data_IF_542875796599
#
_entry.id   IF_542875796599
#
_cell.length_a   1.000
_cell.length_b   1.000
_cell.length_c   1.000
_cell.angle_alpha   90.00
_cell.angle_beta   90.00
_cell.angle_gamma   90.00
#
_symmetry.space_group_name_H-M   'P 1'
#
loop_
_entity.id
_entity.type
_entity.pdbx_description
1 polymer ?
#
# COMPACT_ATOMS: atom_id res chain seq x y z
N UNK A 1 -9.54 5.19 -7.18
CA UNK A 1 -8.66 5.48 -7.36
C UNK A 1 -7.92 6.93 -7.95
N UNK A 2 -8.48 8.02 -8.30
CA UNK A 2 -7.87 9.68 -8.42
C UNK A 2 -7.57 9.91 -6.94
N UNK A 3 -8.79 10.03 -6.38
CA UNK A 3 -8.52 10.26 -4.70
C UNK A 3 -7.49 10.04 -3.63
N UNK A 4 -7.28 8.47 -4.16
CA UNK A 4 -5.72 8.13 -3.70
C UNK A 4 -4.62 8.65 -4.20
N UNK A 5 -4.52 9.08 -5.66
CA UNK A 5 -3.45 9.78 -6.28
C UNK A 5 -3.39 10.97 -6.02
N UNK A 6 -4.56 11.72 -5.56
CA UNK A 6 -4.81 12.93 -5.56
C UNK A 6 -4.27 12.99 -3.53
N UNK A 7 -4.16 12.33 -2.94
CA UNK A 7 -3.51 11.88 -1.81
C UNK A 7 -2.02 11.69 -1.65
N UNK A 8 -1.56 10.72 -2.05
CA UNK A 8 -0.44 10.31 -2.42
C UNK A 8 0.17 11.65 -2.40
N UNK A 9 -0.34 12.46 -3.68
CA UNK A 9 0.79 13.50 -4.44
C UNK A 9 0.31 14.94 -3.21
N UNK A 10 -0.43 14.54 -2.88
CA UNK A 10 -0.62 15.85 -1.10
C UNK A 10 0.57 15.86 -0.10
N UNK A 11 0.50 14.24 0.03
CA UNK A 11 0.75 13.73 1.47
C UNK A 11 1.85 12.38 0.91
N UNK A 12 3.14 12.71 0.12
CA UNK A 12 3.81 11.73 -0.29
C UNK A 12 4.42 10.86 0.98
N UNK A 13 4.76 11.09 1.45
CA UNK A 13 5.81 10.49 2.79
C UNK A 13 6.73 9.88 2.49
N UNK A 14 6.40 8.21 2.44
CA UNK A 14 7.06 6.96 1.74
C UNK A 14 6.85 6.42 0.82
N UNK A 15 5.40 6.77 0.31
CA UNK A 15 4.64 6.11 -0.81
C UNK A 15 4.48 6.36 -1.77
N UNK A 16 5.05 7.78 -2.35
CA UNK A 16 5.16 8.23 -3.61
C UNK A 16 6.33 8.95 -3.87
N UNK A 17 7.17 8.82 -5.50
CA UNK A 17 7.82 9.45 -5.99
C UNK A 17 7.95 9.34 -7.17
N UNK A 18 8.22 10.28 -8.40
CA UNK A 18 8.35 10.77 -9.49
C UNK A 18 9.48 10.50 -9.95
N UNK A 19 10.89 9.84 -10.84
CA UNK A 19 11.59 9.94 -11.29
C UNK A 19 11.55 9.97 -12.97
N UNK A 20 12.43 10.97 -13.37
CA UNK A 20 12.22 11.47 -14.62
C UNK A 20 14.13 11.06 -15.28
N UNK A 21 14.08 9.90 -16.18
CA UNK A 21 15.24 9.76 -16.15
C UNK A 21 16.05 9.44 -15.18
N UNK A 22 15.60 8.76 -14.73
CA UNK A 22 15.93 8.03 -13.31
C UNK A 22 16.63 9.03 -12.17
N UNK A 23 15.77 10.08 -12.27
CA UNK A 23 16.54 11.25 -11.50
C UNK A 23 15.17 11.67 -10.64
N UNK A 24 15.33 11.79 -9.72
CA UNK A 24 14.24 12.25 -8.46
C UNK A 24 14.02 13.64 -8.76
N UNK A 25 12.21 13.65 -9.03
CA UNK A 25 12.14 14.98 -9.32
C UNK A 25 10.35 15.15 -8.52
N UNK A 26 10.33 14.30 -7.39
CA UNK A 26 9.50 14.50 -6.49
C UNK A 26 8.98 13.20 -5.65
N UNK A 27 8.85 13.68 -4.31
CA UNK A 27 9.47 13.15 -3.22
C UNK A 27 10.97 12.98 -2.44
N UNK A 28 10.50 12.12 -1.61
CA UNK A 28 11.95 11.90 -0.89
C UNK A 28 13.03 10.34 -0.79
N UNK A 29 13.90 10.72 -0.92
CA UNK A 29 15.27 9.59 -0.74
C UNK A 29 15.17 9.32 1.08
N UNK A 30 14.31 8.30 1.65
CA UNK A 30 14.26 7.68 2.70
C UNK A 30 13.92 8.20 4.29
N UNK A 31 13.39 8.93 4.26
CA UNK A 31 13.22 9.99 5.89
C UNK A 31 11.72 10.37 5.71
N UNK A 32 10.51 10.07 4.84
CA UNK A 32 9.49 10.71 4.53
C UNK A 32 9.77 12.45 3.83
N UNK A 33 8.78 12.63 3.52
CA UNK A 33 8.53 13.70 2.60
C UNK A 33 6.99 14.56 3.30
N UNK A 34 7.39 15.71 3.53
CA UNK A 34 6.46 16.31 4.00
C UNK A 34 5.26 17.00 2.96
N UNK A 35 4.37 16.98 3.48
CA UNK A 35 3.02 17.80 2.57
C UNK A 35 3.58 18.68 1.55
N UNK A 36 3.26 18.33 0.20
CA UNK A 36 3.62 19.28 -1.41
C UNK A 36 3.34 20.53 -0.94
N UNK A 37 4.15 21.56 -1.18
CA UNK A 37 4.04 23.27 -0.71
C UNK A 37 4.11 23.82 -2.18
N UNK A 38 3.87 24.95 -2.45
CA UNK A 38 3.82 25.51 -3.54
C UNK A 38 5.29 25.58 -4.33
N UNK A 39 6.42 25.37 -3.70
CA UNK A 39 7.42 25.40 -4.25
C UNK A 39 7.94 24.10 -5.22
N UNK A 40 7.39 23.24 -3.90
CA UNK A 40 7.68 21.42 -4.89
C UNK A 40 6.75 21.48 -5.48
N UNK A 41 5.58 21.80 -5.95
CA UNK A 41 4.20 21.76 -6.96
C UNK A 41 4.91 22.53 -8.53
N UNK A 42 5.92 23.74 -8.12
CA UNK A 42 6.04 24.43 -9.23
C UNK A 42 6.78 24.13 -9.61
N UNK A 43 7.86 23.15 -8.75
CA UNK A 43 9.36 22.45 -9.35
C UNK A 43 8.65 21.24 -10.24
N UNK A 44 8.01 20.36 -10.23
CA UNK A 44 7.30 19.51 -10.16
C UNK A 44 6.26 19.83 -11.47
N UNK A 45 5.89 20.85 -11.70
CA UNK A 45 5.08 20.69 -12.91
C UNK A 45 5.82 21.43 -14.10
N UNK A 46 6.87 22.24 -14.05
CA UNK A 46 8.12 22.32 -15.21
C UNK A 46 8.84 21.11 -15.01
N UNK A 47 9.23 20.42 -13.73
CA UNK A 47 9.90 19.35 -14.99
C UNK A 47 8.71 18.30 -15.93
N UNK A 48 7.99 18.55 -15.87
CA UNK A 48 6.90 17.36 -16.22
C UNK A 48 6.50 18.33 -18.11
N UNK A 49 6.97 19.18 -17.85
CA UNK A 49 7.35 19.77 -19.57
C UNK A 49 7.49 19.31 -21.31
N UNK A 50 8.27 18.11 -21.06
CA UNK A 50 8.65 17.56 -22.11
C UNK A 50 8.17 16.26 -22.20
N UNK A 51 7.29 15.90 -20.82
CA UNK A 51 6.46 14.54 -20.90
C UNK A 51 5.11 14.44 -21.18
N UNK A 52 4.57 15.31 -20.71
CA UNK A 52 2.72 16.03 -20.91
C UNK A 52 2.81 16.52 -21.51
N UNK A 53 2.13 16.75 -22.40
CA UNK A 53 1.62 18.18 -23.99
C UNK A 53 0.09 18.09 -22.74
N UNK A 54 0.39 19.30 -22.49
CA UNK A 54 -0.64 19.94 -21.35
C UNK A 54 -0.05 21.72 -21.57
N UNK A 55 -1.30 22.35 -21.01
CA UNK A 55 -0.73 23.85 -21.03
C UNK A 55 -0.11 24.04 -19.33
N UNK A 56 0.72 24.88 -19.27
CA UNK A 56 1.13 24.83 -17.93
C UNK A 56 0.47 25.13 -16.51
N UNK A 57 0.55 24.67 -15.41
CA UNK A 57 -0.53 24.45 -14.23
C UNK A 57 -1.35 23.43 -14.38
N UNK A 58 -1.10 22.76 -15.44
CA UNK A 58 -2.44 21.42 -15.94
C UNK A 58 -1.14 19.69 -15.79
N UNK A 59 -0.15 19.87 -15.77
CA UNK A 59 0.57 18.95 -16.47
C UNK A 59 0.54 17.84 -15.29
N UNK A 60 0.54 18.59 -14.19
CA UNK A 60 0.62 17.48 -12.57
C UNK A 60 -0.61 16.80 -13.07
N UNK A 61 -1.57 17.53 -13.08
CA UNK A 61 -3.02 16.59 -13.07
C UNK A 61 -3.06 15.67 -14.32
N UNK A 62 -2.78 16.04 -15.78
CA UNK A 62 -2.48 15.42 -16.12
C UNK A 62 -1.68 13.87 -16.30
N UNK A 63 -0.54 13.80 -15.21
CA UNK A 63 0.11 12.86 -14.75
C UNK A 63 -0.77 11.84 -13.99
N UNK A 64 -1.60 12.75 -13.31
CA UNK A 64 -2.36 11.86 -12.14
C UNK A 64 -3.21 11.04 -12.76
N UNK A 65 -3.91 11.46 -13.92
CA UNK A 65 -5.29 10.47 -14.47
C UNK A 65 -4.46 9.74 -15.03
N UNK A 66 -2.62 10.34 -15.90
CA UNK A 66 -2.24 8.75 -16.40
C UNK A 66 -2.05 7.50 -15.67
N UNK A 67 -1.21 8.34 -14.70
CA UNK A 67 -0.97 6.80 -13.23
C UNK A 67 -2.38 6.43 -13.12
N UNK A 68 -3.71 6.86 -12.75
CA UNK A 68 -4.84 6.52 -12.50
C UNK A 68 -5.30 5.36 -13.50
N UNK A 69 -5.55 5.87 -14.62
CA UNK A 69 -5.98 4.67 -15.75
C UNK A 69 -4.75 3.95 -15.92
N UNK A 70 -3.57 4.24 -15.69
CA UNK A 70 -2.96 2.62 -15.87
C UNK A 70 -2.94 1.86 -14.92
N UNK A 71 -3.50 2.17 -13.32
CA UNK A 71 -3.25 1.11 -12.51
C UNK A 71 -5.40 0.71 -12.65
N UNK A 72 -6.11 1.56 -13.46
CA UNK A 72 -7.62 0.63 -13.62
C UNK A 72 -6.90 -0.20 -14.56
N UNK A 73 -6.20 0.15 -15.48
CA UNK A 73 -6.50 -0.73 -16.87
C UNK A 73 -5.90 -1.85 -16.11
N UNK A 74 -4.84 -1.97 -15.50
CA UNK A 74 -3.39 -2.99 -15.41
C UNK A 74 -4.62 -3.92 -14.65
N UNK A 75 -5.05 -3.99 -13.76
CA UNK A 75 -5.78 -4.95 -12.42
C UNK A 75 -4.41 -5.47 -11.65
N UNK A 76 -3.66 -4.66 -11.54
CA UNK A 76 -2.61 -5.40 -10.80
C UNK A 76 -2.40 -5.11 -9.03
N UNK A 77 -3.90 -4.11 -8.93
CA UNK A 77 -3.90 -3.69 -7.39
C UNK A 77 -5.08 -4.99 -7.17
N UNK A 78 -5.93 -5.56 -7.84
CA UNK A 78 -6.71 -6.29 -7.41
C UNK A 78 -5.73 -7.81 -7.40
N UNK A 79 -5.04 -7.98 -8.22
CA UNK A 79 -4.24 -9.02 -8.18
C UNK A 79 -3.01 -9.11 -6.59
N UNK A 80 -2.64 -7.64 -6.54
CA UNK A 80 -2.10 -7.52 -5.34
C UNK A 80 -3.28 -7.85 -4.07
N UNK A 81 -4.31 -7.57 -3.83
CA UNK A 81 -4.73 -7.56 -2.94
C UNK A 81 -5.28 -8.96 -2.67
N UNK A 82 -5.44 -9.84 -3.59
CA UNK A 82 -5.84 -11.36 -3.28
C UNK A 82 -4.86 -12.00 -2.61
N UNK A 83 -3.32 -11.54 -3.18
CA UNK A 83 -1.81 -11.43 -2.43
C UNK A 83 -2.12 -11.41 -0.72
N UNK A 84 -2.29 -10.25 -0.90
CA UNK A 84 -2.30 -9.32 1.05
C UNK A 84 -3.52 -10.28 1.98
N UNK A 85 -4.48 -10.79 0.83
CA UNK A 85 -5.30 -11.21 1.80
C UNK A 85 -5.76 -12.84 2.34
N UNK A 86 -4.19 -13.34 1.97
CA UNK A 86 -3.86 -14.44 2.83
C UNK A 86 -3.46 -14.47 4.03
N UNK A 87 -3.28 -13.03 4.12
CA UNK A 87 -3.24 -12.62 6.32
C UNK A 87 -5.15 -12.84 6.44
N UNK A 88 -5.25 -14.10 6.05
CA UNK A 88 -6.91 -14.14 6.97
C UNK A 88 -7.43 -14.41 8.34
N UNK A 89 -6.49 -14.41 9.21
CA UNK A 89 -6.80 -14.49 10.91
C UNK A 89 -6.00 -13.19 11.69
N UNK A 90 -5.62 -12.04 10.44
CA UNK A 90 -4.43 -11.18 11.42
C UNK A 90 -3.32 -11.64 12.28
N UNK A 91 -2.29 -10.53 12.28
CA UNK A 91 -1.54 -11.13 13.49
C UNK A 91 -1.52 -11.37 14.89
N UNK A 92 -2.72 -10.80 15.44
CA UNK A 92 -3.35 -11.29 16.39
C UNK A 92 -3.80 -12.76 16.19
N UNK A 93 -3.91 -13.40 15.39
CA UNK A 93 -4.18 -15.12 15.27
C UNK A 93 -2.92 -15.42 14.93
N UNK A 94 -2.12 -15.10 14.14
CA UNK A 94 -0.84 -15.53 14.00
C UNK A 94 0.00 -15.97 14.43
N UNK A 95 0.26 -14.93 15.73
CA UNK A 95 1.29 -15.22 16.55
C UNK A 95 0.99 -16.42 17.54
N UNK A 96 -0.47 -17.20 17.74
CA UNK A 96 -0.76 -18.26 18.08
C UNK A 96 0.27 -19.70 17.11
N UNK A 97 0.24 -19.85 16.23
CA UNK A 97 0.79 -20.66 15.51
C UNK A 97 2.21 -20.45 15.61
N UNK A 98 2.86 -19.31 15.44
CA UNK A 98 3.81 -19.37 15.74
C UNK A 98 4.86 -19.74 17.07
N UNK A 99 4.14 -19.61 18.07
CA UNK A 99 4.13 -20.14 19.01
C UNK A 99 4.82 -21.49 19.07
N UNK A 100 3.83 -22.18 18.69
CA UNK A 100 3.61 -23.97 18.24
C UNK A 100 4.89 -24.18 17.59
N UNK A 101 4.60 -23.69 16.15
CA UNK A 101 6.23 -23.71 15.31
C UNK A 101 7.60 -23.51 16.04
N UNK A 102 7.52 -22.48 16.88
CA UNK A 102 8.86 -22.18 17.33
C UNK A 102 9.12 -23.17 18.63
N UNK A 103 8.40 -24.03 19.41
CA UNK A 103 8.02 -24.65 20.24
C UNK A 103 8.31 -23.98 21.44
N UNK A 104 7.68 -22.52 21.85
CA UNK A 104 7.81 -21.59 22.68
C UNK A 104 6.47 -21.68 23.50
N UNK A 105 6.71 -21.64 24.75
CA UNK A 105 4.89 -21.23 25.09
C UNK A 105 4.01 -20.05 24.91
N UNK A 106 3.31 -20.08 24.37
CA UNK A 106 2.55 -18.98 23.83
C UNK A 106 2.30 -17.55 24.57
N UNK A 107 3.35 -16.55 24.29
CA UNK A 107 3.08 -15.31 25.58
C UNK A 107 1.79 -14.57 25.12
N UNK A 108 1.53 -14.77 23.98
CA UNK A 108 -0.31 -13.88 23.78
C UNK A 108 -1.77 -14.50 24.57
N UNK A 109 -1.71 -15.65 24.55
CA UNK A 109 -2.06 -16.43 25.57
C UNK A 109 -1.85 -15.95 27.09
N UNK A 110 -0.95 -15.40 27.78
CA UNK A 110 -0.37 -15.82 29.35
C UNK A 110 -0.74 -14.11 29.47
N UNK A 111 -1.06 -13.15 28.29
CA UNK A 111 -1.76 -11.73 28.44
C UNK A 111 -3.09 -11.85 29.20
N UNK A 112 -4.07 -13.11 27.85
CA UNK A 112 -5.50 -12.96 27.91
C UNK A 112 -6.00 -13.36 29.41
N UNK A 113 -6.92 -12.60 29.77
CA UNK A 113 -8.24 -13.08 30.83
C UNK A 113 -8.62 -14.84 29.85
N UNK A 114 -8.90 -15.34 30.97
CA UNK A 114 -9.36 -17.03 30.72
C UNK A 114 -10.72 -17.04 29.78
N UNK A 115 -11.74 -15.99 29.99
CA UNK A 115 -12.93 -16.14 29.02
C UNK A 115 -12.39 -15.77 27.38
N UNK A 116 -11.68 -15.03 27.15
CA UNK A 116 -11.16 -14.61 25.65
C UNK A 116 -10.10 -15.83 24.91
N UNK A 117 -9.23 -16.52 26.07
CA UNK A 117 -8.57 -17.50 25.65
C UNK A 117 -9.33 -18.59 25.21
N UNK A 118 -11.05 -19.27 25.74
CA UNK A 118 -11.54 -20.54 25.50
C UNK A 118 -11.68 -20.89 24.67
N UNK A 119 -12.45 -19.79 23.54
CA UNK A 119 -13.38 -19.68 22.48
C UNK A 119 -12.33 -19.49 21.10
N UNK A 120 -11.37 -18.66 20.93
CA UNK A 120 -11.06 -18.41 19.81
C UNK A 120 -9.54 -18.68 19.40
N UNK A 121 -8.80 -18.77 20.19
CA UNK A 121 -7.50 -19.10 20.38
C UNK A 121 -7.05 -20.34 20.24
N UNK A 122 -7.78 -20.89 21.53
CA UNK A 122 -7.37 -22.16 21.68
C UNK A 122 -7.66 -23.47 20.61
N UNK A 123 -8.66 -23.30 19.56
CA UNK A 123 -8.35 -24.06 18.27
C UNK A 123 -7.17 -24.14 17.23
N UNK A 124 -6.47 -22.73 17.29
CA UNK A 124 -5.25 -23.04 16.57
C UNK A 124 -4.42 -23.60 17.59
N UNK A 125 -3.75 -23.76 18.70
CA UNK A 125 -3.29 -24.48 19.76
C UNK A 125 -3.46 -25.90 19.83
N UNK A 126 -4.74 -26.62 19.06
CA UNK A 126 -4.98 -27.59 18.44
C UNK A 126 -4.69 -28.17 17.32
N UNK A 127 -4.22 -27.34 16.50
CA UNK A 127 -4.34 -27.64 14.87
C UNK A 127 -3.27 -28.60 14.69
N UNK A 128 -3.37 -29.36 13.53
CA UNK A 128 -2.45 -29.82 13.18
C UNK A 128 -0.88 -28.84 12.93
N UNK A 129 0.54 -28.94 13.04
CA UNK A 129 1.68 -28.37 12.44
C UNK A 129 1.56 -28.01 11.28
N UNK A 130 1.11 -28.95 10.24
CA UNK A 130 1.39 -28.58 8.98
C UNK A 130 0.02 -26.89 8.17
N UNK A 131 -0.69 -27.16 9.26
CA UNK A 131 -1.62 -25.78 9.00
C UNK A 131 -1.26 -25.05 9.84
N UNK A 132 -0.42 -25.19 11.08
CA UNK A 132 -0.14 -23.62 12.01
C UNK A 132 1.38 -23.38 10.73
N UNK A 133 2.32 -24.21 10.34
CA UNK A 133 3.05 -23.17 9.09
C UNK A 133 2.63 -23.00 7.37
N UNK A 134 1.83 -23.55 7.15
CA UNK A 134 0.30 -22.23 6.23
C UNK A 134 -0.01 -21.43 6.73
N UNK A 135 0.01 -21.05 8.00
CA UNK A 135 -0.34 -19.83 8.41
C UNK A 135 0.04 -19.05 8.32
N UNK A 136 1.34 -19.06 8.98
CA UNK A 136 2.47 -18.45 9.13
C UNK A 136 3.34 -17.81 7.58
N UNK A 137 3.22 -19.09 6.89
CA UNK A 137 3.74 -18.76 5.53
C UNK A 137 3.02 -17.94 5.33
N UNK A 138 1.46 -17.75 4.84
CA UNK A 138 0.62 -17.40 4.49
C UNK A 138 0.59 -15.95 4.66
N UNK A 139 0.55 -15.54 6.00
CA UNK A 139 1.36 -13.99 6.49
C UNK A 139 2.15 -13.79 6.10
N UNK A 140 3.35 -14.16 6.36
CA UNK A 140 4.45 -13.81 5.52
C UNK A 140 4.75 -13.46 3.61
N UNK A 141 3.82 -14.22 3.70
CA UNK A 141 3.56 -13.65 2.01
C UNK A 141 2.86 -12.27 1.94
N UNK A 142 1.44 -12.22 2.89
CA UNK A 142 0.69 -10.76 2.61
C UNK A 142 2.10 -10.16 3.56
N UNK A 143 2.64 -9.60 4.38
CA UNK A 143 3.43 -9.44 4.90
C UNK A 143 4.61 -8.66 3.80
N UNK A 144 5.22 -9.49 2.92
CA UNK A 144 5.66 -9.31 2.00
C UNK A 144 4.38 -8.24 0.63
N UNK A 145 3.39 -8.78 0.66
CA UNK A 145 2.81 -7.98 -0.39
C UNK A 145 2.35 -7.00 0.25
N UNK A 146 2.50 -6.59 1.42
CA UNK A 146 2.11 -5.20 2.03
C UNK A 146 3.06 -4.04 1.85
N UNK A 147 4.16 -4.52 1.77
CA UNK A 147 5.41 -4.07 2.10
C UNK A 147 6.48 -3.35 0.29
N UNK A 148 5.74 -4.29 -0.43
CA UNK A 148 6.36 -3.93 -1.94
C UNK A 148 6.11 -2.42 -2.10
N UNK A 149 7.36 -2.17 -3.35
CA UNK A 149 6.88 -0.96 -4.07
C UNK A 149 6.62 -1.26 -5.20
N UNK A 150 5.87 -0.43 -6.04
CA UNK A 150 4.81 -0.96 -7.30
C UNK A 150 5.54 0.38 -8.25
N UNK A 151 6.00 0.21 -9.34
CA UNK A 151 7.08 1.12 -10.24
C UNK A 151 6.14 0.74 -11.34
N UNK A 152 5.99 2.30 -11.79
CA UNK A 152 4.98 2.47 -13.22
C UNK A 152 5.95 3.47 -14.19
N UNK A 153 6.13 2.56 -15.08
CA UNK A 153 7.65 3.42 -16.02
C UNK A 153 6.70 3.91 -17.11
N UNK A 154 6.92 4.93 -17.62
CA UNK A 154 5.82 5.57 -18.55
C UNK A 154 6.63 6.06 -19.89
N UNK A 155 6.60 5.75 -21.17
CA UNK A 155 7.74 6.07 -22.22
C UNK A 155 6.41 6.97 -23.49
N UNK A 156 6.45 7.92 -23.44
CA UNK A 156 5.66 8.91 -24.36
C UNK A 156 6.04 7.99 -25.69
N UNK A 157 5.02 7.43 -26.80
CA UNK A 157 5.24 7.45 -27.83
C UNK A 157 5.34 8.64 -28.77
N UNK A 158 6.01 8.13 -30.12
CA UNK A 158 5.88 8.99 -31.02
C UNK A 158 5.10 9.44 -32.19
N UNK A 159 4.15 10.34 -32.39
CA UNK A 159 3.51 9.96 -33.19
C UNK A 159 3.92 9.74 -34.99
N UNK A 160 3.59 8.22 -35.18
CA UNK A 160 3.76 7.45 -36.08
C UNK A 160 4.34 6.02 -35.53
N UNK A 161 4.64 5.82 -34.20
CA UNK A 161 4.76 4.38 -33.67
C UNK A 161 4.00 2.96 -33.90
N UNK A 162 3.51 2.88 -34.62
CA UNK A 162 2.92 2.08 -35.31
C UNK A 162 3.64 0.29 -34.89
N UNK A 163 3.16 -0.41 -33.54
CA UNK A 163 3.45 -1.35 -32.95
C UNK A 163 4.80 -1.42 -31.61
N UNK A 164 4.41 -0.66 -30.46
CA UNK A 164 4.68 -1.26 -29.67
C UNK A 164 4.58 -2.62 -28.82
N UNK A 165 4.95 -3.51 -28.40
CA UNK A 165 5.03 -5.34 -28.10
C UNK A 165 3.86 -4.95 -26.87
N UNK A 166 4.15 -3.91 -25.99
CA UNK A 166 3.69 -3.16 -24.87
C UNK A 166 2.10 -2.54 -24.68
N UNK A 167 1.25 -2.97 -24.16
CA UNK A 167 -0.07 -2.40 -24.45
C UNK A 167 0.18 -0.97 -24.40
N UNK A 168 -0.36 -0.05 -25.03
CA UNK A 168 -0.20 1.66 -25.40
C UNK A 168 -0.94 1.76 -24.71
N UNK A 169 -0.82 2.76 -23.30
CA UNK A 169 -2.15 3.78 -23.06
C UNK A 169 -1.98 5.08 -23.78
N UNK A 170 -3.54 5.38 -23.82
CA UNK A 170 -4.06 6.47 -24.54
C UNK A 170 -4.50 7.71 -23.24
N UNK A 171 -3.62 8.30 -23.04
CA UNK A 171 -4.50 9.17 -22.66
C UNK A 171 -5.08 10.62 -23.20
N UNK A 172 -6.35 10.39 -23.33
CA UNK A 172 -7.46 11.10 -23.87
C UNK A 172 -7.26 12.75 -24.17
N UNK A 173 -7.44 12.89 -22.18
CA UNK A 173 -7.05 14.74 -22.35
C UNK A 173 -5.94 15.19 -22.95
N UNK A 174 -4.99 14.55 -22.85
CA UNK A 174 -3.86 15.38 -23.66
C UNK A 174 -3.41 14.86 -24.90
N UNK A 175 -4.43 13.69 -25.70
CA UNK A 175 -3.97 12.98 -27.15
C UNK A 175 -2.78 12.54 -27.38
N UNK A 176 -2.57 12.09 -25.99
CA UNK A 176 -1.26 11.10 -26.05
C UNK A 176 -1.28 9.76 -25.92
N UNK A 177 0.13 9.09 -26.36
CA UNK A 177 0.17 7.42 -26.35
C UNK A 177 1.28 6.97 -25.71
N UNK A 178 1.47 6.47 -24.24
CA UNK A 178 2.18 6.21 -23.72
C UNK A 178 2.53 4.27 -23.72
N UNK A 179 4.06 3.87 -23.35
CA UNK A 179 4.26 2.61 -23.38
C UNK A 179 4.16 2.54 -21.78
N UNK A 180 3.41 1.73 -21.11
CA UNK A 180 3.51 0.98 -20.30
C UNK A 180 4.29 -0.27 -19.35
N UNK A 181 5.20 0.16 -18.64
CA UNK A 181 5.75 -1.30 -17.68
C UNK A 181 5.24 -1.05 -16.61
N UNK A 182 5.04 -2.18 -15.85
CA UNK A 182 4.67 -2.19 -14.63
C UNK A 182 5.93 -3.40 -14.02
N UNK A 183 6.10 -3.12 -12.42
CA UNK A 183 7.30 -3.89 -11.94
C UNK A 183 6.87 -3.76 -10.68
N UNK A 184 7.00 -4.91 -9.88
CA UNK A 184 7.05 -5.03 -8.18
C UNK A 184 8.46 -5.13 -8.10
N UNK A 185 8.85 -4.20 -7.07
CA UNK A 185 10.06 -4.14 -6.34
C UNK A 185 10.15 -4.40 -4.50
N UNK A 186 11.15 -4.98 -4.15
CA UNK A 186 11.06 -5.57 -2.39
C UNK A 186 10.13 -6.63 -2.17
N UNK A 187 10.34 -7.84 -2.76
CA UNK A 187 9.55 -8.82 -2.77
C UNK A 187 10.50 -10.26 -1.70
N UNK A 188 11.53 -9.20 -0.96
CA UNK A 188 11.99 -10.35 -0.09
C UNK A 188 11.45 -10.65 0.74
N UNK A 189 11.16 -11.82 1.03
CA UNK A 189 10.16 -12.74 2.11
C UNK A 189 10.70 -12.29 3.44
N UNK A 190 9.71 -11.85 4.11
CA UNK A 190 9.80 -11.54 5.60
C UNK A 190 10.08 -12.51 6.32
N UNK A 191 11.40 -12.42 7.33
CA UNK A 191 11.49 -13.24 8.22
C UNK A 191 10.80 -13.49 8.91
N UNK A 192 10.83 -14.88 9.42
CA UNK A 192 9.89 -15.66 10.20
C UNK A 192 9.78 -15.43 11.58
N UNK A 193 11.19 -14.63 12.20
CA UNK A 193 11.35 -13.90 13.39
C UNK A 193 10.72 -12.22 13.92
N UNK A 194 10.00 -12.12 12.70
CA UNK A 194 9.36 -10.68 12.64
C UNK A 194 8.02 -10.94 13.14
N UNK A 195 7.43 -12.24 13.11
CA UNK A 195 6.19 -12.17 13.23
C UNK A 195 5.96 -11.56 14.76
N UNK A 196 6.87 -11.80 15.89
CA UNK A 196 7.12 -11.31 17.63
C UNK A 196 6.63 -9.71 17.17
N UNK A 197 7.95 -9.20 16.16
CA UNK A 197 7.93 -8.09 16.50
C UNK A 197 6.19 -7.15 15.59
N UNK A 198 5.99 -7.73 14.89
CA UNK A 198 4.09 -7.16 14.16
C UNK A 198 3.78 -7.28 14.89
N UNK A 199 3.17 -8.60 15.95
CA UNK A 199 2.81 -8.61 16.88
C UNK A 199 2.69 -7.99 17.98
N UNK A 200 3.81 -7.14 18.27
CA UNK A 200 3.88 -6.12 18.97
C UNK A 200 3.81 -4.62 18.35
N UNK A 201 4.44 -4.51 17.64
CA UNK A 201 3.72 -3.26 17.19
C UNK A 201 2.40 -3.21 16.77
N UNK A 202 1.69 -4.12 16.38
CA UNK A 202 0.23 -3.87 16.25
C UNK A 202 -0.87 -3.69 17.72
N UNK A 203 -0.17 -4.28 18.67
CA UNK A 203 -0.96 -3.86 19.84
C UNK A 203 -0.43 -2.58 20.37
N UNK A 204 0.83 -2.11 19.89
CA UNK A 204 1.18 -1.19 20.15
C UNK A 204 0.41 0.11 19.44
N UNK A 205 -0.07 -0.09 17.76
CA UNK A 205 -0.77 0.81 17.32
C UNK A 205 -2.25 1.05 17.75
N UNK A 206 -2.75 -0.17 18.02
CA UNK A 206 -4.18 -0.30 18.59
C UNK A 206 -4.45 0.47 19.60
N UNK A 207 -3.38 0.20 20.64
CA UNK A 207 -3.42 1.08 22.01
C UNK A 207 -3.52 2.40 21.78
N UNK A 208 -2.12 3.13 21.03
CA UNK A 208 -1.91 4.61 21.32
C UNK A 208 -3.06 5.15 20.23
N UNK A 209 -3.82 4.69 19.25
CA UNK A 209 -5.11 4.92 18.53
C UNK A 209 -6.59 4.91 19.63
N UNK A 210 -6.56 3.84 20.71
CA UNK A 210 -7.57 4.24 21.61
C UNK A 210 -7.68 5.08 22.39
N UNK A 211 -6.63 5.33 22.86
CA UNK A 211 -5.74 6.59 23.77
C UNK A 211 -6.42 7.99 23.15
N UNK A 212 -6.20 7.92 21.45
CA UNK A 212 -6.34 9.29 21.11
C UNK A 212 -7.83 9.27 20.80
N UNK A 213 -8.35 8.09 20.42
CA UNK A 213 -9.57 8.64 19.84
C UNK A 213 -10.79 8.73 21.61
N UNK A 214 -10.26 7.93 22.37
CA UNK A 214 -10.71 8.45 23.98
C UNK A 214 -10.64 10.13 24.73
N UNK A 215 -9.13 10.48 24.24
CA UNK A 215 -8.94 11.82 24.49
C UNK A 215 -9.50 12.90 23.88
N UNK A 216 -9.50 12.84 22.30
CA UNK A 216 -10.18 13.27 21.97
C UNK A 216 -11.37 13.22 20.66
N UNK A 217 -12.37 12.99 21.73
CA UNK A 217 -13.81 12.84 21.29
C UNK A 217 -14.44 13.34 19.41
N UNK A 218 -14.01 14.54 19.40
CA UNK A 218 -14.25 14.92 18.45
C UNK A 218 -13.63 14.36 16.90
N UNK A 219 -12.86 13.18 16.94
CA UNK A 219 -11.97 12.57 16.01
C UNK A 219 -12.84 11.65 15.42
N UNK A 220 -13.92 11.05 16.04
CA UNK A 220 -15.38 10.48 15.56
C UNK A 220 -15.70 10.48 15.13
N UNK A 221 -16.08 11.95 14.74
CA UNK A 221 -17.56 12.52 14.11
C UNK A 221 -17.13 12.83 12.47
N UNK A 222 -15.37 12.79 12.36
CA UNK A 222 -15.05 12.86 10.80
C UNK A 222 -15.40 11.71 9.97
N UNK A 223 -15.02 10.41 10.92
CA UNK A 223 -14.71 9.51 10.12
C UNK A 223 -16.12 8.76 10.01
N UNK A 224 -17.08 9.40 10.66
CA UNK A 224 -18.98 9.13 10.46
C UNK A 224 -19.61 9.54 8.96
N UNK A 225 -18.67 11.03 8.78
CA UNK A 225 -19.23 11.92 7.55
C UNK A 225 -18.68 10.83 6.34
N UNK A 226 -17.42 10.44 6.14
CA UNK A 226 -17.56 9.54 5.00
C UNK A 226 -17.98 8.26 4.66
N UNK A 227 -18.89 7.69 6.10
CA UNK A 227 -19.09 6.26 5.39
C UNK A 227 -20.64 6.23 4.95
N UNK A 228 -21.38 7.28 4.79
CA UNK A 228 -22.85 7.66 4.52
C UNK A 228 -22.63 7.57 3.33
N UNK A 229 -22.20 7.74 2.00
CA UNK A 229 -22.81 7.03 0.72
C UNK A 229 -23.02 6.14 0.81
N UNK A 230 -24.80 5.69 1.30
CA UNK A 230 -24.99 4.72 0.68
C UNK A 230 -25.46 4.64 -0.73
N UNK A 231 -25.41 3.49 -1.54
CA UNK A 231 -25.46 3.28 -2.42
C UNK A 231 -27.14 3.25 -2.60
N UNK A 232 -27.54 3.77 -3.44
CA UNK A 232 -28.88 3.71 -4.34
C UNK A 232 -28.25 3.67 -5.82
#
# INVERSE_FOLDING_TARGET
YIRAIDALYNTPQNNFRVFLNGSLIFGGLGGGTKSTNYMVDQDFENALKHGIMAEHGMRTEKLLELITEALFISGLLDRLLEVQKLDAIDIEGVIHAYHDIASQPCLACKKMDADEFTNRYATLHSMPMEESLKIVTYYLIAATAKDLIMMLSFQPQQRGDVDSPNGALFLKSTNQSFDLKVSFIDLDMKPFKKVVYYYELDQQIVHFYVQMVETEPWLENQGKQSGNARFK
#
